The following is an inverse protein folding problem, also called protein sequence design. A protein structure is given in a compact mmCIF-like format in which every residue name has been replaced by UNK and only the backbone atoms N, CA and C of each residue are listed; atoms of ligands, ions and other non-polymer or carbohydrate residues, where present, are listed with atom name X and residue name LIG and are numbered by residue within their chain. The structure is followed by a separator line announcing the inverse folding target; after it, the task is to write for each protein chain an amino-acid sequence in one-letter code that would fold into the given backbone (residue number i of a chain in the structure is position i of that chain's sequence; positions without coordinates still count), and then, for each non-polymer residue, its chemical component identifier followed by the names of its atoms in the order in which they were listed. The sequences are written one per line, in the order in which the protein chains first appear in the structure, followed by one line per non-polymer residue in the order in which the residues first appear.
data_IF_690882039842
#
_entry.id   IF_690882039842
#
_cell.length_a   1.000
_cell.length_b   1.000
_cell.length_c   1.000
_cell.angle_alpha   90.00
_cell.angle_beta   90.00
_cell.angle_gamma   90.00
#
_symmetry.space_group_name_H-M   'P 1'
#
loop_
_entity.id
_entity.type
_entity.pdbx_description
1 polymer ?
#
# COMPACT_ATOMS: atom_id res chain seq x y z
N UNK A 1 -34.64 -43.05 34.63
CA UNK A 1 -34.81 -41.85 32.71
C UNK A 1 -34.53 -40.05 32.81
N UNK A 2 -34.71 -39.50 34.34
CA UNK A 2 -34.88 -38.54 34.83
C UNK A 2 -32.98 -37.94 34.69
N UNK A 3 -32.56 -38.74 35.15
CA UNK A 3 -30.53 -38.83 34.95
C UNK A 3 -30.10 -38.41 34.07
N UNK A 4 -30.59 -39.16 33.22
CA UNK A 4 -29.94 -39.03 31.68
C UNK A 4 -30.35 -37.73 30.82
N UNK A 5 -31.31 -37.58 31.53
CA UNK A 5 -32.16 -36.00 30.61
C UNK A 5 -31.27 -34.88 31.11
N UNK A 6 -30.97 -35.07 32.25
CA UNK A 6 -29.91 -33.62 33.14
C UNK A 6 -28.50 -33.55 32.55
N UNK A 7 -27.98 -34.70 32.21
CA UNK A 7 -26.48 -34.80 32.02
C UNK A 7 -26.69 -34.69 30.41
N UNK A 8 -27.67 -34.59 29.77
CA UNK A 8 -27.82 -34.69 27.94
C UNK A 8 -28.17 -33.01 27.74
N UNK A 9 -28.60 -32.70 29.12
CA UNK A 9 -29.12 -30.71 28.81
C UNK A 9 -27.45 -29.92 29.39
N UNK A 10 -26.67 -30.24 30.05
CA UNK A 10 -25.73 -30.22 30.56
C UNK A 10 -24.58 -30.40 29.74
N UNK A 11 -24.69 -31.30 28.84
CA UNK A 11 -23.79 -31.73 27.39
C UNK A 11 -24.29 -30.32 26.70
N UNK A 12 -25.46 -30.31 25.91
CA UNK A 12 -26.11 -29.39 24.93
C UNK A 12 -25.61 -27.70 25.45
N UNK A 13 -25.42 -27.37 26.83
CA UNK A 13 -25.25 -26.14 26.97
C UNK A 13 -23.24 -25.93 27.21
N UNK A 14 -22.64 -26.94 26.88
CA UNK A 14 -21.36 -26.96 26.92
C UNK A 14 -20.93 -27.22 25.54
N UNK A 15 -21.86 -27.47 24.83
CA UNK A 15 -21.72 -27.46 22.98
C UNK A 15 -21.97 -26.10 22.89
N UNK A 16 -22.68 -25.70 23.28
CA UNK A 16 -23.57 -24.64 22.80
C UNK A 16 -22.40 -23.07 23.18
N UNK A 17 -22.19 -23.90 24.57
CA UNK A 17 -20.73 -22.34 25.06
C UNK A 17 -19.47 -22.46 24.79
N UNK A 18 -19.12 -23.78 23.80
CA UNK A 18 -17.88 -23.96 23.23
C UNK A 18 -17.93 -23.46 21.56
N UNK A 19 -19.39 -23.86 21.02
CA UNK A 19 -19.77 -22.98 19.88
C UNK A 19 -19.63 -21.46 19.50
N UNK A 20 -20.14 -21.01 20.71
CA UNK A 20 -20.20 -19.29 21.14
C UNK A 20 -18.62 -18.74 21.28
N UNK A 21 -17.86 -19.74 21.76
CA UNK A 21 -16.48 -19.26 22.17
C UNK A 21 -15.44 -19.21 21.03
N UNK A 22 -15.89 -20.27 19.98
CA UNK A 22 -15.31 -20.34 19.07
C UNK A 22 -15.18 -19.12 17.91
N UNK A 23 -16.90 -19.01 17.73
CA UNK A 23 -17.46 -17.65 17.04
C UNK A 23 -16.95 -16.47 17.60
N UNK A 24 -16.75 -16.16 18.82
CA UNK A 24 -16.41 -15.26 19.49
C UNK A 24 -14.66 -14.57 19.17
N UNK A 25 -14.04 -16.17 19.17
CA UNK A 25 -12.49 -15.80 18.56
C UNK A 25 -11.83 -15.72 17.24
N UNK A 26 -13.27 -16.10 16.71
CA UNK A 26 -13.05 -16.13 14.74
C UNK A 26 -13.63 -14.38 14.75
N UNK A 27 -14.54 -14.21 15.26
CA UNK A 27 -14.98 -12.66 14.90
C UNK A 27 -13.84 -11.71 15.40
N UNK A 28 -13.22 -11.94 16.31
CA UNK A 28 -12.09 -11.36 16.68
C UNK A 28 -10.89 -11.30 16.13
N UNK A 29 -10.98 -12.39 15.68
CA UNK A 29 -9.50 -12.67 14.17
C UNK A 29 -10.06 -11.52 12.78
N UNK A 30 -11.14 -11.85 12.78
CA UNK A 30 -11.76 -11.14 11.63
C UNK A 30 -11.96 -10.23 11.66
N UNK A 31 -11.96 -9.17 12.78
CA UNK A 31 -12.06 -7.89 12.99
C UNK A 31 -10.88 -7.42 12.79
N UNK A 32 -9.68 -7.98 13.70
CA UNK A 32 -8.43 -7.70 13.57
C UNK A 32 -7.59 -7.66 12.06
N UNK A 33 -8.40 -8.76 11.47
CA UNK A 33 -7.90 -8.60 9.33
C UNK A 33 -8.72 -7.48 8.79
N UNK A 34 -9.51 -6.94 9.25
CA UNK A 34 -10.04 -6.33 8.54
C UNK A 34 -9.71 -4.72 8.82
N UNK A 35 -9.48 -4.36 10.09
CA UNK A 35 -8.85 -3.13 10.92
C UNK A 35 -7.40 -2.95 10.16
N UNK A 36 -6.58 -4.36 9.98
CA UNK A 36 -5.05 -4.31 9.22
C UNK A 36 -5.46 -3.60 7.84
N UNK A 37 -6.73 -3.97 7.37
CA UNK A 37 -6.97 -4.25 5.59
C UNK A 37 -6.88 -2.08 5.84
N UNK A 38 -7.91 -1.88 6.49
CA UNK A 38 -8.59 -0.54 6.45
C UNK A 38 -7.44 0.38 6.83
N UNK A 39 -6.19 0.02 7.69
CA UNK A 39 -4.89 1.08 7.97
C UNK A 39 -4.26 1.01 6.37
N UNK A 40 -3.89 0.02 6.04
CA UNK A 40 -3.06 -0.25 4.72
C UNK A 40 -3.70 0.07 3.63
N UNK A 41 -5.16 0.72 3.44
CA UNK A 41 -5.95 1.48 2.36
C UNK A 41 -6.00 2.94 2.83
N UNK A 42 -5.65 3.17 4.04
CA UNK A 42 -5.48 4.82 4.67
C UNK A 42 -4.13 5.14 4.45
N UNK A 43 -3.33 4.43 4.62
CA UNK A 43 -1.71 4.70 4.23
C UNK A 43 -1.43 4.85 2.58
N UNK A 44 -2.19 3.89 1.83
CA UNK A 44 -2.26 3.96 0.75
C UNK A 44 -3.00 5.32 0.09
N UNK A 45 -4.36 5.76 0.87
CA UNK A 45 -4.90 7.10 -0.02
C UNK A 45 -3.97 8.26 0.63
N UNK A 46 -3.41 8.46 1.92
CA UNK A 46 -2.29 9.56 2.52
C UNK A 46 -1.34 9.13 1.20
N UNK A 47 -0.57 8.16 0.33
CA UNK A 47 0.44 8.08 0.04
C UNK A 47 -0.30 8.64 -1.09
N UNK A 48 -1.14 8.52 -1.90
CA UNK A 48 -1.82 9.13 -3.55
C UNK A 48 -2.00 10.55 -2.91
N UNK A 49 -2.45 11.24 -2.00
CA UNK A 49 -2.78 12.61 -2.02
C UNK A 49 -1.68 13.48 -1.69
N UNK A 50 -0.45 13.07 -0.98
CA UNK A 50 0.36 13.47 -1.23
C UNK A 50 1.46 13.33 -1.99
N UNK A 51 1.52 12.43 -3.02
CA UNK A 51 2.13 12.53 -4.65
C UNK A 51 1.31 13.51 -5.18
N UNK A 52 0.12 13.64 -5.35
CA UNK A 52 -0.49 14.48 -6.26
C UNK A 52 -0.13 15.82 -6.10
N UNK A 53 -0.14 16.00 -4.54
CA UNK A 53 0.80 17.43 -4.17
C UNK A 53 1.83 17.86 -4.74
N UNK A 54 2.72 16.65 -4.64
CA UNK A 54 4.35 16.98 -5.22
C UNK A 54 4.00 17.63 -6.53
N UNK A 55 3.13 16.53 -7.30
CA UNK A 55 2.80 16.50 -8.67
C UNK A 55 2.70 18.12 -8.81
N UNK A 56 1.58 18.56 -8.48
CA UNK A 56 1.00 19.99 -8.66
C UNK A 56 2.39 20.92 -8.20
N UNK A 57 3.51 20.85 -7.17
CA UNK A 57 4.33 21.44 -6.76
C UNK A 57 5.40 21.47 -7.95
N UNK A 58 5.87 19.94 -8.52
CA UNK A 58 6.49 20.02 -9.43
C UNK A 58 6.05 20.82 -10.57
N UNK A 59 4.94 20.59 -11.59
CA UNK A 59 4.60 21.14 -12.17
C UNK A 59 3.88 22.61 -12.06
N UNK A 60 3.38 22.88 -11.19
CA UNK A 60 3.49 24.42 -10.89
C UNK A 60 4.37 25.77 -10.56
N UNK A 61 5.20 24.59 -9.69
CA UNK A 61 6.83 25.88 -8.83
C UNK A 61 7.92 25.56 -9.71
N UNK A 62 8.17 24.61 -10.37
CA UNK A 62 9.59 23.57 -11.58
C UNK A 62 9.16 23.88 -12.61
N UNK A 63 7.97 24.44 -13.24
CA UNK A 63 8.17 24.21 -14.44
C UNK A 63 7.69 23.08 -15.65
N UNK A 64 7.65 21.41 -14.49
CA UNK A 64 7.55 20.74 -15.08
C UNK A 64 8.46 19.63 -14.54
N UNK A 65 9.88 20.30 -14.65
CA UNK A 65 11.14 19.98 -14.54
C UNK A 65 11.72 18.79 -13.45
N UNK A 66 11.70 18.23 -13.26
CA UNK A 66 12.77 17.11 -12.14
C UNK A 66 13.87 17.16 -11.47
N UNK A 67 13.78 18.77 -10.63
CA UNK A 67 14.85 18.80 -9.84
C UNK A 67 14.63 18.25 -8.10
N UNK A 68 15.88 16.71 -8.36
CA UNK A 68 15.92 15.65 -7.29
C UNK A 68 16.61 16.64 -6.38
N UNK A 69 17.02 17.38 -6.01
CA UNK A 69 17.76 18.52 -4.92
C UNK A 69 16.92 19.26 -4.65
N UNK A 70 15.81 19.74 -4.96
CA UNK A 70 14.77 20.75 -4.31
C UNK A 70 13.60 19.72 -3.46
N UNK A 71 13.70 19.09 -4.72
CA UNK A 71 12.31 17.85 -3.91
C UNK A 71 13.13 16.53 -2.83
N UNK A 72 14.01 16.70 -2.51
CA UNK A 72 14.82 15.99 -1.34
C UNK A 72 15.24 17.01 -0.19
N UNK A 73 14.82 17.94 -0.61
CA UNK A 73 15.66 19.10 0.26
C UNK A 73 13.96 19.14 1.29
N UNK A 74 12.86 19.44 0.59
CA UNK A 74 11.55 19.25 0.68
C UNK A 74 10.16 18.45 1.60
N UNK A 75 11.35 16.96 0.95
CA UNK A 75 10.26 15.83 1.03
C UNK A 75 11.46 14.59 1.43
N UNK A 76 12.34 14.63 2.28
CA UNK A 76 13.77 13.81 2.94
C UNK A 76 12.87 12.55 3.15
N UNK A 77 11.84 12.18 3.04
CA UNK A 77 11.37 10.82 2.92
C UNK A 77 11.26 10.03 1.41
N UNK A 78 11.60 10.68 0.04
CA UNK A 78 11.50 10.56 -1.25
C UNK A 78 12.88 10.25 -1.42
N UNK A 79 13.01 8.76 -2.05
CA UNK A 79 13.81 7.93 -2.85
C UNK A 79 13.43 8.13 -3.78
N UNK A 80 14.51 8.37 -4.78
CA UNK A 80 14.22 8.29 -6.62
C UNK A 80 15.71 7.69 -6.83
N UNK A 81 15.57 6.65 -7.83
CA UNK A 81 16.13 5.63 -8.14
C UNK A 81 16.22 5.75 -9.39
N UNK A 82 17.27 5.65 -10.82
CA UNK A 82 17.75 5.43 -11.65
C UNK A 82 17.09 4.10 -12.17
N UNK A 83 16.10 3.62 -13.02
CA UNK A 83 16.37 2.49 -13.93
C UNK A 83 16.95 2.26 -15.03
N UNK A 84 18.27 1.64 -14.95
CA UNK A 84 19.03 1.13 -16.09
C UNK A 84 18.85 0.10 -17.30
N UNK A 85 18.00 0.17 -17.01
CA UNK A 85 17.54 -0.93 -17.92
C UNK A 85 15.95 -0.85 -18.35
N UNK A 86 15.50 0.07 -19.02
CA UNK A 86 14.42 0.54 -19.30
C UNK A 86 14.21 0.65 -20.92
N UNK A 87 13.69 0.18 -21.34
CA UNK A 87 13.02 0.56 -23.02
C UNK A 87 12.59 1.52 -22.86
N UNK A 88 13.60 2.73 -23.40
CA UNK A 88 12.91 4.38 -23.53
C UNK A 88 13.72 4.53 -24.91
N UNK A 89 13.49 6.46 -25.25
CA UNK A 89 13.93 6.82 -26.08
C UNK A 89 15.27 6.88 -25.80
N UNK A 90 15.98 7.52 -26.29
CA UNK A 90 17.77 8.43 -26.46
C UNK A 90 17.52 9.07 -25.58
N UNK A 91 18.23 9.35 -24.65
CA UNK A 91 18.57 10.78 -24.05
C UNK A 91 17.48 10.62 -22.84
N UNK A 92 16.01 10.23 -22.98
CA UNK A 92 15.40 10.07 -21.66
C UNK A 92 15.74 9.65 -20.69
N UNK A 93 14.95 9.66 -19.63
CA UNK A 93 15.75 8.86 -18.44
C UNK A 93 14.46 8.57 -17.65
N UNK A 94 14.28 7.15 -17.23
CA UNK A 94 13.64 6.74 -15.85
C UNK A 94 13.71 6.07 -14.82
N UNK A 95 13.11 6.62 -13.58
CA UNK A 95 13.36 6.88 -12.59
C UNK A 95 12.20 5.54 -11.78
N UNK A 96 12.77 5.35 -10.51
CA UNK A 96 11.59 4.52 -9.38
C UNK A 96 11.36 5.99 -8.05
N UNK A 97 9.94 6.11 -8.24
CA UNK A 97 10.39 7.26 -6.67
C UNK A 97 9.29 6.09 -5.33
N UNK A 98 10.00 6.08 -4.48
CA UNK A 98 9.96 5.66 -3.19
C UNK A 98 9.22 6.72 -1.80
N UNK A 99 8.91 6.36 -0.93
CA UNK A 99 8.45 7.27 0.29
C UNK A 99 9.39 6.25 0.89
N UNK A 100 10.22 6.78 2.53
CA UNK A 100 11.01 6.31 3.40
C UNK A 100 10.52 5.26 3.96
N UNK A 101 10.53 4.06 3.27
CA UNK A 101 10.75 2.70 3.96
C UNK A 101 10.46 1.82 2.36
N UNK A 102 11.38 0.88 1.82
CA UNK A 102 11.21 0.10 1.26
C UNK A 102 10.34 -0.85 2.08
N UNK A 103 8.91 -0.69 1.47
CA UNK A 103 7.76 -1.72 2.08
C UNK A 103 8.41 -2.97 1.56
N UNK A 104 9.06 -4.30 1.88
CA UNK A 104 9.38 -5.07 1.60
C UNK A 104 8.19 -5.97 1.12
N UNK A 105 8.75 -6.05 -0.31
CA UNK A 105 7.35 -6.70 -1.27
C UNK A 105 6.74 -7.66 -0.61
N UNK A 106 7.74 -8.23 0.07
CA UNK A 106 7.38 -9.79 1.05
C UNK A 106 5.96 -9.44 1.90
N UNK A 107 5.80 -8.42 2.81
CA UNK A 107 5.11 -8.30 3.60
C UNK A 107 3.78 -8.01 2.86
N UNK A 108 3.62 -7.52 1.84
CA UNK A 108 2.30 -7.10 1.30
C UNK A 108 1.97 -8.06 -0.01
N UNK A 109 2.65 -8.91 -0.46
CA UNK A 109 2.30 -9.98 -1.76
C UNK A 109 0.88 -10.66 -1.75
N UNK A 110 0.94 -11.01 -0.42
CA UNK A 110 -0.94 -11.22 -0.10
C UNK A 110 -1.99 -10.13 0.02
N UNK A 111 -2.00 -8.98 -0.02
CA UNK A 111 -2.55 -8.41 -0.44
C UNK A 111 -2.93 -7.79 -1.83
N UNK A 112 -1.69 -7.70 -2.39
CA UNK A 112 -2.00 -7.64 -3.82
C UNK A 112 -2.63 -8.47 -4.84
N UNK A 113 -4.33 -7.56 -4.83
CA UNK A 113 -5.02 -7.19 -5.31
C UNK A 113 -4.72 -6.96 -6.76
N UNK A 114 -5.41 -7.36 -8.13
CA UNK A 114 -5.17 -6.69 -9.23
C UNK A 114 -5.52 -5.00 -9.45
N UNK A 115 -5.92 -4.23 -7.96
CA UNK A 115 -6.24 -3.14 -7.98
C UNK A 115 -5.64 -2.09 -7.00
N UNK A 116 -4.04 -2.79 -6.78
CA UNK A 116 -3.46 -2.14 -5.51
C UNK A 116 -2.33 -1.27 -6.46
N UNK A 117 -2.34 -0.15 -6.21
CA UNK A 117 -1.15 1.22 -6.53
C UNK A 117 -0.06 0.59 -5.79
N UNK A 118 1.25 0.45 -6.05
CA UNK A 118 2.10 -0.09 -5.51
C UNK A 118 2.70 1.77 -4.48
N UNK A 119 3.42 1.29 -3.59
CA UNK A 119 4.07 2.36 -2.71
C UNK A 119 5.17 3.23 -3.55
N UNK A 120 5.21 3.43 -4.97
CA UNK A 120 6.14 3.33 -5.60
C UNK A 120 5.76 4.25 -7.29
N UNK A 121 6.29 5.17 -7.74
CA UNK A 121 6.36 5.73 -9.03
C UNK A 121 6.94 5.48 -9.91
N UNK A 122 6.93 5.79 -11.05
CA UNK A 122 7.53 5.99 -12.28
C UNK A 122 7.41 7.24 -12.59
N UNK A 123 8.92 7.94 -12.91
CA UNK A 123 8.82 9.14 -13.73
C UNK A 123 9.64 9.06 -14.85
N UNK A 124 9.17 9.91 -15.92
CA UNK A 124 9.70 9.45 -17.30
C UNK A 124 10.39 11.21 -17.42
N UNK A 125 11.08 11.30 -17.78
CA UNK A 125 11.77 12.71 -18.01
C UNK A 125 12.63 12.45 -19.65
N UNK A 126 12.05 13.99 -20.38
CA UNK A 126 13.14 13.62 -21.42
C UNK A 126 14.56 14.14 -21.18
N UNK A 127 15.42 14.40 -22.48
CA UNK A 127 16.91 14.82 -22.31
C UNK A 127 17.08 15.71 -21.24
N UNK A 128 16.09 17.08 -21.48
CA UNK A 128 16.25 18.14 -20.97
C UNK A 128 16.25 17.99 -19.23
N UNK A 129 15.32 16.81 -18.89
CA UNK A 129 14.97 16.60 -17.43
C UNK A 129 13.74 17.04 -16.94
N UNK A 130 12.75 16.64 -17.96
CA UNK A 130 11.42 17.69 -17.88
C UNK A 130 10.93 16.75 -17.86
N UNK A 131 9.78 15.82 -16.75
CA UNK A 131 9.02 15.19 -16.52
C UNK A 131 7.60 15.00 -17.77
N UNK A 132 8.12 14.27 -18.79
CA UNK A 132 6.91 14.14 -19.77
C UNK A 132 5.66 13.20 -19.04
N UNK A 133 5.88 12.15 -18.12
CA UNK A 133 4.99 11.17 -17.81
C UNK A 133 5.57 10.85 -16.66
N UNK A 134 4.44 10.80 -15.80
CA UNK A 134 4.74 10.26 -14.42
C UNK A 134 3.20 9.24 -14.25
N UNK A 135 3.77 8.32 -13.69
CA UNK A 135 2.56 6.97 -13.69
C UNK A 135 2.44 6.30 -12.11
N UNK A 136 1.79 5.33 -11.75
CA UNK A 136 1.93 3.98 -11.36
C UNK A 136 2.08 3.43 -12.40
N UNK A 137 2.83 2.40 -12.38
CA UNK A 137 2.23 1.17 -13.11
C UNK A 137 1.64 0.16 -12.16
N UNK A 138 1.05 -0.66 -13.08
CA UNK A 138 -0.11 -1.74 -12.31
C UNK A 138 1.07 -2.61 -13.05
N UNK A 139 1.37 -3.62 -12.81
CA UNK A 139 1.82 -5.05 -13.30
C UNK A 139 0.51 -5.80 -13.89
#
# INVERSE_FOLDING_TARGET
MQITKEVSKRWLFYLLSTFFLVYLLWSLLYIDQLSKQLTTEKTRVVSMARHLELWKEITGNNSGYLNQAVLLQENQDIQITLVENADIEDGQRFYAMYYSEAAKEQDFRQYFSELVLGNYFYILTDADGKIREFFWDKP
#
